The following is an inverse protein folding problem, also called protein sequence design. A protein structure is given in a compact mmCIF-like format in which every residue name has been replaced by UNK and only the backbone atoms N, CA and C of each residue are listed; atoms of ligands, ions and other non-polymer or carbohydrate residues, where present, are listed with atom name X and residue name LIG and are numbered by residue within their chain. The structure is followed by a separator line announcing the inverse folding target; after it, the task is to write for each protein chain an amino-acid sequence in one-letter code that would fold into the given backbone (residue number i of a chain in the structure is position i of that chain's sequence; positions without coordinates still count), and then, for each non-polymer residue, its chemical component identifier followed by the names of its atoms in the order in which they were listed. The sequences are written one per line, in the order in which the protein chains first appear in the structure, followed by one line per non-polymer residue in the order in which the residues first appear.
data_IF_773145443398
#
_entry.id   IF_773145443398
#
_cell.length_a   1.000
_cell.length_b   1.000
_cell.length_c   1.000
_cell.angle_alpha   90.00
_cell.angle_beta   90.00
_cell.angle_gamma   90.00
#
_symmetry.space_group_name_H-M   'P 1'
#
loop_
_entity.id
_entity.type
_entity.pdbx_description
1 polymer ?
#
# COMPACT_ATOMS: atom_id res chain seq x y z
N UNK A 1 15.61 8.22 -3.42
CA UNK A 1 14.37 7.10 -3.88
C UNK A 1 13.16 7.15 -3.43
N UNK A 2 12.19 6.96 -4.02
CA UNK A 2 10.63 6.12 -3.80
C UNK A 2 10.54 5.07 -2.96
N UNK A 3 10.09 5.04 -2.26
CA UNK A 3 9.92 3.29 -1.45
C UNK A 3 8.54 3.25 -1.54
N UNK A 4 7.93 1.94 -2.24
CA UNK A 4 7.14 1.62 -2.18
C UNK A 4 6.47 0.85 -0.95
N UNK A 5 5.43 0.72 -0.31
CA UNK A 5 5.30 -0.31 0.85
C UNK A 5 3.73 -1.26 0.32
N UNK A 6 3.35 -2.20 0.44
CA UNK A 6 2.12 -3.34 0.27
C UNK A 6 1.56 -3.77 1.70
N UNK A 7 0.68 -3.03 2.47
CA UNK A 7 0.20 -3.48 3.78
C UNK A 7 -0.55 -4.81 3.78
N UNK A 8 -0.14 -5.68 4.66
CA UNK A 8 -0.34 -7.00 4.14
C UNK A 8 -1.25 -7.69 5.76
N UNK A 9 -1.17 -6.92 6.52
CA UNK A 9 -1.54 -7.37 7.71
C UNK A 9 -2.37 -6.10 8.18
N UNK A 10 -3.63 -6.44 9.28
CA UNK A 10 -4.78 -5.98 9.65
C UNK A 10 -4.08 -5.09 11.27
N UNK A 11 -3.82 -3.94 11.50
CA UNK A 11 -3.57 -3.37 12.92
C UNK A 11 -4.93 -4.21 13.52
N UNK A 12 -4.84 -4.40 14.54
CA UNK A 12 -5.79 -5.08 16.05
C UNK A 12 -6.03 -3.75 16.64
N UNK A 13 -7.23 -3.15 16.24
CA UNK A 13 -8.31 -2.06 16.79
C UNK A 13 -8.25 -1.94 18.09
N UNK A 14 -8.43 -3.46 19.03
CA UNK A 14 -9.03 -3.53 20.03
C UNK A 14 -7.26 -3.42 21.26
N UNK A 15 -6.24 -3.24 20.38
CA UNK A 15 -5.27 -2.27 21.08
C UNK A 15 -5.05 -1.34 21.64
N UNK A 16 -5.98 -0.40 20.74
CA UNK A 16 -6.33 0.89 20.86
C UNK A 16 -4.64 1.38 20.71
N UNK A 17 -4.73 2.85 21.06
CA UNK A 17 -3.38 3.86 20.61
C UNK A 17 -2.64 4.01 22.21
N UNK A 18 -1.40 3.50 22.20
CA UNK A 18 -0.43 4.46 23.12
C UNK A 18 -0.35 5.65 22.86
N UNK A 19 -0.36 6.48 22.13
CA UNK A 19 -0.46 8.35 21.64
C UNK A 19 -1.79 8.57 22.82
N UNK A 20 -3.32 8.67 21.83
CA UNK A 20 -4.52 8.89 22.63
C UNK A 20 -5.38 7.83 22.06
N UNK A 21 -6.61 8.00 22.39
CA UNK A 21 -7.75 6.98 21.84
C UNK A 21 -8.12 7.48 20.60
N UNK A 22 -8.41 8.89 19.79
CA UNK A 22 -9.05 9.13 19.06
C UNK A 22 -7.95 8.64 17.54
N UNK A 23 -6.71 8.40 17.95
CA UNK A 23 -5.57 8.36 17.27
C UNK A 23 -6.26 6.99 16.04
N UNK A 24 -6.90 6.39 16.69
CA UNK A 24 -7.62 5.09 15.75
C UNK A 24 -8.32 5.04 14.51
N UNK A 25 -9.02 6.21 15.77
CA UNK A 25 -10.46 6.57 14.18
C UNK A 25 -9.92 7.39 13.17
N UNK A 26 -9.09 8.11 13.48
CA UNK A 26 -8.63 9.64 12.68
C UNK A 26 -7.28 8.62 11.72
N UNK A 27 -6.93 7.77 11.95
CA UNK A 27 -5.65 7.32 11.16
C UNK A 27 -5.44 5.94 10.88
N UNK A 28 -5.89 4.83 11.48
CA UNK A 28 -5.63 3.95 11.79
C UNK A 28 -7.53 2.82 11.03
N UNK A 29 -8.57 3.27 11.53
CA UNK A 29 -9.53 2.76 11.04
C UNK A 29 -9.88 2.68 9.63
N UNK A 30 -9.80 3.83 9.03
CA UNK A 30 -9.89 3.91 7.67
C UNK A 30 -9.59 3.13 6.47
N UNK A 31 -7.50 2.80 7.13
CA UNK A 31 -6.87 2.12 6.50
C UNK A 31 -7.03 0.61 7.05
N UNK A 32 -7.08 0.47 8.33
CA UNK A 32 -7.86 -1.17 8.40
C UNK A 32 -9.37 -1.78 7.53
N UNK A 33 -10.08 -0.38 7.73
CA UNK A 33 -11.08 -1.29 7.30
C UNK A 33 -11.12 -1.33 5.39
N UNK A 34 -10.38 -0.27 4.49
CA UNK A 34 -10.25 -0.44 3.42
C UNK A 34 -9.17 -2.04 2.89
N UNK A 35 -8.21 -2.16 4.07
CA UNK A 35 -7.92 -3.19 3.80
C UNK A 35 -8.25 -4.56 4.16
N UNK A 36 -9.29 -4.50 5.19
CA UNK A 36 -9.91 -5.53 5.40
C UNK A 36 -11.07 -5.78 4.19
N UNK A 37 -11.78 -4.86 3.46
CA UNK A 37 -12.72 -5.15 2.48
C UNK A 37 -11.85 -5.69 1.22
N UNK A 38 -10.84 -5.12 0.74
CA UNK A 38 -10.33 -5.79 -0.06
C UNK A 38 -9.74 -6.79 -0.09
N UNK A 39 -9.13 -7.48 0.96
CA UNK A 39 -8.87 -9.15 0.91
C UNK A 39 -10.26 -10.14 1.11
N UNK A 40 -11.28 -9.30 1.94
CA UNK A 40 -12.84 -10.51 2.13
C UNK A 40 -13.55 -10.15 0.51
N UNK A 41 -13.13 -9.08 -0.16
CA UNK A 41 -14.19 -9.03 -1.63
C UNK A 41 -13.38 -9.35 -2.89
N UNK A 42 -11.86 -9.32 -2.61
CA UNK A 42 -11.52 -9.52 -3.91
C UNK A 42 -9.63 -9.59 -3.66
N UNK A 43 -9.37 -10.22 -2.43
CA UNK A 43 -8.05 -10.70 -2.27
C UNK A 43 -7.50 -11.71 -2.95
N UNK A 44 -8.95 -13.12 -2.92
CA UNK A 44 -8.46 -13.79 -3.86
C UNK A 44 -8.08 -13.81 -5.78
N UNK A 45 -8.66 -12.37 -5.98
CA UNK A 45 -8.52 -12.41 -7.12
C UNK A 45 -6.54 -11.85 -7.48
N UNK A 46 -5.88 -11.70 -6.33
CA UNK A 46 -5.03 -10.69 -6.98
C UNK A 46 -4.01 -11.52 -6.85
N UNK A 47 -2.68 -11.51 -7.48
CA UNK A 47 -1.80 -12.88 -7.46
C UNK A 47 -0.40 -12.26 -7.20
N UNK A 48 -0.56 -12.93 -5.77
CA UNK A 48 0.97 -12.44 -5.01
C UNK A 48 2.42 -12.25 -5.55
N UNK A 49 2.84 -13.04 -6.52
CA UNK A 49 4.04 -12.70 -7.34
C UNK A 49 3.74 -11.14 -7.93
N UNK A 50 2.72 -10.94 -8.58
CA UNK A 50 2.42 -9.42 -9.25
C UNK A 50 2.88 -8.23 -7.99
N UNK A 51 2.11 -8.48 -6.84
CA UNK A 51 2.62 -7.64 -5.68
C UNK A 51 3.31 -7.41 -4.95
N UNK A 52 4.29 -8.50 -5.35
CA UNK A 52 5.82 -8.91 -4.85
C UNK A 52 6.49 -8.17 -5.69
N UNK A 53 6.38 -8.06 -7.13
CA UNK A 53 7.88 -7.77 -7.87
C UNK A 53 7.93 -6.23 -7.11
N UNK A 54 9.24 -6.33 -7.14
CA UNK A 54 9.42 -4.63 -6.54
C UNK A 54 10.50 -4.28 -8.01
N UNK A 55 9.59 -3.50 -8.78
CA UNK A 55 10.32 -1.96 -9.93
C UNK A 55 10.81 -0.85 -9.26
N UNK A 56 12.38 -0.90 -9.25
CA UNK A 56 13.02 0.72 -8.95
C UNK A 56 12.51 1.68 -10.06
N UNK A 57 12.28 1.31 -11.32
CA UNK A 57 12.10 2.13 -11.93
C UNK A 57 10.41 1.97 -12.61
N UNK A 58 9.59 1.73 -11.96
CA UNK A 58 8.12 1.62 -12.62
C UNK A 58 8.01 2.90 -12.60
N UNK A 59 7.33 3.10 -13.65
CA UNK A 59 6.97 4.64 -14.41
C UNK A 59 7.81 5.76 -14.14
N UNK A 60 9.43 5.49 -14.92
CA UNK A 60 9.94 6.25 -15.18
C UNK A 60 9.64 6.89 -16.49
N UNK A 61 9.75 7.70 -16.71
CA UNK A 61 9.80 8.69 -18.01
C UNK A 61 11.39 8.83 -18.67
N UNK A 62 11.92 8.10 -19.34
CA UNK A 62 13.08 8.21 -19.86
C UNK A 62 13.02 9.93 -20.43
N UNK A 63 14.14 10.56 -20.48
CA UNK A 63 14.20 11.62 -21.93
C UNK A 63 14.40 11.16 -22.72
N UNK A 64 13.53 11.81 -23.38
CA UNK A 64 14.02 11.51 -25.20
C UNK A 64 15.16 11.87 -25.59
N UNK A 65 15.87 10.62 -26.01
CA UNK A 65 16.91 10.27 -26.90
C UNK A 65 16.69 11.48 -27.76
N UNK A 66 17.54 12.65 -27.48
CA UNK A 66 18.21 13.39 -28.66
C UNK A 66 18.44 12.73 -30.04
N UNK A 67 17.72 12.31 -31.21
CA UNK A 67 17.84 12.07 -32.16
C UNK A 67 19.55 12.98 -32.92
N UNK A 68 20.54 12.74 -32.15
CA UNK A 68 21.86 13.27 -32.94
C UNK A 68 22.01 13.14 -34.46
N UNK A 69 21.61 14.40 -35.33
CA UNK A 69 21.03 14.23 -36.55
C UNK A 69 22.89 14.50 -37.07
#
# INVERSE_FOLDING_TARGET
GNTFAIPIFLYKIEMGSSIHPEHIEVFHRGSHDGLRDLWLTRGSDLEIDRLMDFDPYLGRTSEKQQQVT
#
